data_IF_536796581072
#
_entry.id   IF_536796581072
#
_cell.length_a   1.000
_cell.length_b   1.000
_cell.length_c   1.000
_cell.angle_alpha   90.00
_cell.angle_beta   90.00
_cell.angle_gamma   90.00
#
_symmetry.space_group_name_H-M   'P 1'
#
loop_
_entity.id
_entity.type
_entity.pdbx_description
1 polymer ?
#
# COMPACT_ATOMS: atom_id res chain seq x y z
N UNK A 1 -13.39 -3.05 -19.99
CA UNK A 1 -12.11 -2.61 -19.96
C UNK A 1 -11.36 -4.20 -20.10
N UNK A 2 -10.53 -4.35 -20.75
CA UNK A 2 -9.92 -5.91 -20.83
C UNK A 2 -8.48 -6.09 -19.70
N UNK A 3 -8.53 -6.81 -18.82
CA UNK A 3 -7.54 -7.25 -17.79
C UNK A 3 -6.64 -8.37 -18.58
N UNK A 4 -5.14 -7.81 -19.08
CA UNK A 4 -4.62 -8.53 -19.55
C UNK A 4 -2.88 -9.01 -18.60
N UNK A 5 -2.82 -10.03 -18.54
CA UNK A 5 -1.47 -10.55 -17.60
C UNK A 5 -0.25 -9.56 -18.54
N UNK A 6 0.52 -9.10 -17.22
CA UNK A 6 1.20 -8.49 -17.58
C UNK A 6 3.15 -9.01 -17.97
N UNK A 7 3.78 -8.48 -18.74
CA UNK A 7 4.90 -9.29 -19.26
C UNK A 7 5.86 -9.37 -17.55
N UNK A 8 5.97 -8.46 -16.56
CA UNK A 8 6.41 -8.45 -15.29
C UNK A 8 5.52 -8.15 -14.59
N UNK A 9 5.23 -8.79 -13.63
CA UNK A 9 4.17 -8.87 -12.59
C UNK A 9 4.89 -7.38 -11.37
N UNK A 10 3.53 -6.20 -11.44
CA UNK A 10 3.73 -5.22 -10.60
C UNK A 10 2.68 -5.80 -9.21
N UNK A 11 2.21 -6.72 -8.73
CA UNK A 11 1.69 -7.27 -7.94
C UNK A 11 2.55 -6.75 -6.23
N UNK A 12 1.56 -6.78 -5.75
CA UNK A 12 2.12 -6.72 -4.20
C UNK A 12 1.30 -7.90 -2.80
N UNK A 13 2.18 -8.62 -2.10
CA UNK A 13 1.82 -9.30 -1.07
C UNK A 13 1.65 -8.51 0.28
N UNK A 14 1.09 -8.87 1.25
CA UNK A 14 0.87 -8.85 2.62
C UNK A 14 2.00 -9.05 3.04
N UNK A 15 3.04 -7.95 3.45
CA UNK A 15 3.93 -8.20 4.64
C UNK A 15 4.07 -8.19 5.95
N UNK A 16 4.73 -7.33 6.41
CA UNK A 16 5.32 -7.01 7.94
C UNK A 16 3.58 -6.38 8.02
N UNK A 17 2.77 -6.45 9.40
CA UNK A 17 2.14 -5.20 10.13
C UNK A 17 2.85 -5.07 11.47
N UNK A 18 2.45 -3.63 11.25
CA UNK A 18 3.22 -2.77 12.39
C UNK A 18 2.75 -2.00 13.23
N UNK A 19 2.23 -2.04 14.50
CA UNK A 19 1.56 -1.12 15.48
C UNK A 19 2.39 -0.19 15.69
N UNK A 20 2.13 0.94 15.40
CA UNK A 20 2.82 2.17 16.13
C UNK A 20 1.70 3.03 16.93
N UNK A 21 2.35 4.20 18.11
CA UNK A 21 1.49 4.46 18.74
C UNK A 21 1.52 6.53 17.67
N UNK A 22 1.82 6.63 17.20
CA UNK A 22 1.66 7.85 16.21
C UNK A 22 0.66 8.40 15.37
N UNK A 23 0.80 8.90 14.43
CA UNK A 23 -0.42 9.66 14.04
C UNK A 23 -0.10 8.91 12.08
N UNK A 24 -0.70 8.14 11.51
CA UNK A 24 -0.87 7.84 9.91
C UNK A 24 0.23 8.85 9.27
N UNK A 25 -0.02 9.94 9.45
CA UNK A 25 0.88 10.81 8.56
C UNK A 25 2.28 11.19 8.98
N UNK A 26 2.43 10.81 10.32
CA UNK A 26 4.63 11.22 11.07
C UNK A 26 4.74 9.49 10.82
N UNK A 27 4.25 8.47 10.32
CA UNK A 27 4.90 7.23 10.47
C UNK A 27 5.48 7.04 9.24
N UNK A 28 6.77 6.83 9.79
CA UNK A 28 8.15 6.75 8.33
C UNK A 28 8.08 5.30 7.74
N UNK A 29 7.00 4.54 7.71
CA UNK A 29 6.82 3.83 6.50
C UNK A 29 5.53 4.31 5.66
N UNK A 30 4.95 5.11 5.95
CA UNK A 30 3.93 6.20 4.95
C UNK A 30 4.15 6.99 4.50
N UNK A 31 5.86 7.42 4.82
CA UNK A 31 6.70 8.46 3.98
C UNK A 31 7.35 8.34 3.13
N UNK A 32 7.90 6.61 3.10
CA UNK A 32 8.59 5.98 2.18
C UNK A 32 8.11 5.69 1.34
N UNK A 33 8.05 5.75 0.06
CA UNK A 33 7.37 6.36 -1.37
C UNK A 33 7.95 5.10 -2.16
N UNK A 34 9.08 4.15 -2.01
CA UNK A 34 9.70 2.91 -2.30
C UNK A 34 8.47 1.84 -1.46
N UNK A 35 8.12 2.22 -0.58
CA UNK A 35 6.82 1.12 -0.13
C UNK A 35 5.48 1.49 -0.03
N UNK A 36 4.43 0.40 -0.16
CA UNK A 36 3.05 0.11 -0.29
C UNK A 36 2.83 -0.16 1.07
N UNK A 37 2.51 1.08 1.58
CA UNK A 37 2.10 0.76 2.98
C UNK A 37 0.34 1.28 3.21
N UNK A 38 -0.42 0.23 3.98
CA UNK A 38 -1.75 0.77 4.25
C UNK A 38 -1.59 1.18 5.74
N UNK A 39 -2.10 2.21 5.60
CA UNK A 39 -2.37 2.47 7.54
C UNK A 39 -3.70 2.54 7.80
N UNK A 40 -3.98 2.26 9.34
CA UNK A 40 -4.97 1.86 9.96
C UNK A 40 -5.20 2.74 11.10
N UNK A 41 -5.73 3.71 10.81
CA UNK A 41 -6.02 4.49 12.03
C UNK A 41 -6.72 4.17 13.40
N UNK A 42 -6.15 3.72 14.10
CA UNK A 42 -7.57 3.64 15.55
C UNK A 42 -6.96 5.22 16.29
N UNK A 43 -8.17 5.78 16.27
CA UNK A 43 -7.86 6.98 17.01
C UNK A 43 -6.69 8.09 16.52
N UNK A 44 -6.73 8.93 17.23
CA UNK A 44 -5.43 10.15 17.21
C UNK A 44 -4.31 10.08 17.52
N UNK A 45 -3.22 8.81 18.34
CA UNK A 45 -2.37 8.63 18.20
C UNK A 45 -2.29 6.76 18.37
N UNK A 46 -3.14 6.23 17.85
CA UNK A 46 -2.74 4.84 17.06
C UNK A 46 -2.74 4.10 15.75
N UNK A 47 -1.94 4.17 14.91
CA UNK A 47 -1.90 3.33 13.64
C UNK A 47 -1.49 2.09 13.45
N UNK A 48 -2.09 1.34 12.84
CA UNK A 48 -1.67 -0.52 12.38
C UNK A 48 -1.11 0.10 11.03
N UNK A 49 0.20 -0.12 10.37
CA UNK A 49 0.87 -0.09 9.14
C UNK A 49 1.00 -1.42 8.95
N UNK A 50 0.21 -1.77 7.74
CA UNK A 50 0.53 -3.03 6.80
C UNK A 50 1.12 -2.81 5.62
N UNK A 51 2.50 -3.13 6.04
CA UNK A 51 3.54 -2.98 4.84
C UNK A 51 3.07 -3.78 4.11
N UNK A 52 3.74 -4.25 1.99
CA UNK A 52 3.35 -4.66 1.40
C UNK A 52 4.13 -4.76 0.49
N UNK A 53 5.24 -6.04 -0.10
CA UNK A 53 5.98 -6.28 -0.74
C UNK A 53 5.61 -6.50 -1.79
N UNK A 54 6.68 -6.83 -3.07
CA UNK A 54 6.47 -6.74 -4.26
C UNK A 54 6.58 -8.27 -4.72
N UNK A 55 5.29 -8.93 -5.40
CA UNK A 55 5.06 -10.30 -5.66
C UNK A 55 5.41 -9.81 -6.77
N UNK A 56 6.08 -10.77 -7.69
CA UNK A 56 5.99 -10.36 -9.38
C UNK A 56 5.41 -11.71 -9.87
N UNK A 57 4.72 -12.22 -9.19
CA UNK A 57 3.43 -13.44 -9.55
C UNK A 57 2.17 -13.23 -10.03
N UNK A 58 1.85 -11.42 -9.24
CA UNK A 58 0.53 -11.28 -9.39
C UNK A 58 0.77 -9.49 -10.20
N UNK A 59 -0.60 -10.11 -10.84
CA UNK A 59 -0.74 -8.43 -11.00
C UNK A 59 -1.74 -7.83 -11.08
N UNK A 60 -1.37 -6.22 -10.65
CA UNK A 60 -2.62 -5.21 -9.78
C UNK A 60 -2.61 -4.35 -10.73
N UNK A 61 -4.08 -4.00 -10.88
CA UNK A 61 -4.80 -2.81 -11.81
C UNK A 61 -5.41 -1.95 -10.29
N UNK A 62 -5.23 -0.78 -10.56
CA UNK A 62 -5.78 0.34 -9.77
C UNK A 62 -7.24 0.66 -10.89
N UNK A 63 -8.55 0.69 -10.74
CA UNK A 63 -9.60 1.87 -10.84
C UNK A 63 -9.83 3.12 -10.02
N UNK A 64 -9.37 3.63 -11.02
CA UNK A 64 -9.92 4.96 -10.31
C UNK A 64 -11.00 5.79 -10.77
N UNK A 65 -12.39 6.60 -10.22
CA UNK A 65 -13.22 7.37 -10.99
C UNK A 65 -12.24 8.94 -11.25
N UNK A 66 -11.12 8.93 -10.17
CA UNK A 66 -10.96 10.67 -11.03
C UNK A 66 -9.50 10.52 -12.17
N UNK A 67 -9.49 11.22 -12.70
CA UNK A 67 -8.85 11.34 -13.75
C UNK A 67 -8.37 12.99 -13.58
N UNK A 68 -6.79 12.49 -12.94
CA UNK A 68 -6.46 13.47 -12.54
C UNK A 68 -5.54 13.76 -14.12
N UNK A 69 -5.90 15.31 -13.69
CA UNK A 69 -5.44 16.23 -15.08
C UNK A 69 -4.05 16.90 -14.43
#
# INVERSE_FOLDING_TARGET
>A
MALMRRKNGNGIKKGSVTQVNIAAKDAPAVLDKNRHVVSYSYGKNQTVLVEYVADPFKDMFQLCSRTDT
#
